data_IF_554099575218
#
_entry.id   IF_554099575218
#
_cell.length_a   1.000
_cell.length_b   1.000
_cell.length_c   1.000
_cell.angle_alpha   90.00
_cell.angle_beta   90.00
_cell.angle_gamma   90.00
#
_symmetry.space_group_name_H-M   'P 1'
#
loop_
_entity.id
_entity.type
_entity.pdbx_description
1 polymer ?
#
# COMPACT_ATOMS: atom_id res chain seq x y z
N UNK A 1 -18.55 -27.59 3.67
CA UNK A 1 -18.07 -26.50 3.08
C UNK A 1 -17.25 -26.60 1.95
N UNK A 2 -17.32 -25.93 1.08
CA UNK A 2 -16.85 -26.22 -0.23
C UNK A 2 -15.62 -24.65 -0.23
N UNK A 3 -14.97 -24.58 0.02
CA UNK A 3 -13.34 -23.94 0.28
C UNK A 3 -13.25 -22.75 -1.25
N UNK A 4 -14.03 -21.75 -1.40
CA UNK A 4 -14.02 -21.39 -2.67
C UNK A 4 -12.55 -21.29 -3.02
N UNK A 5 -11.69 -21.51 -4.06
CA UNK A 5 -10.56 -21.04 -4.27
C UNK A 5 -10.43 -19.68 -4.86
N UNK A 6 -9.43 -19.12 -3.94
CA UNK A 6 -9.18 -17.73 -4.40
C UNK A 6 -9.17 -17.57 -6.09
N UNK A 7 -9.58 -16.33 -6.37
CA UNK A 7 -9.51 -15.87 -7.32
C UNK A 7 -8.23 -15.83 -8.34
N UNK A 8 -8.08 -16.38 -9.40
CA UNK A 8 -6.54 -16.36 -9.82
C UNK A 8 -6.39 -14.55 -10.65
N UNK A 9 -5.72 -13.93 -10.22
CA UNK A 9 -5.06 -12.79 -10.68
C UNK A 9 -4.62 -12.92 -12.09
N UNK A 10 -5.36 -12.17 -13.20
CA UNK A 10 -4.99 -12.24 -14.41
C UNK A 10 -4.32 -11.21 -14.98
N UNK A 11 -3.11 -11.30 -14.68
CA UNK A 11 -1.79 -10.39 -15.08
C UNK A 11 -2.38 -10.21 -16.65
N UNK A 12 -2.42 -8.97 -16.89
CA UNK A 12 -2.63 -8.42 -18.31
C UNK A 12 -1.12 -8.51 -19.38
N UNK A 13 -1.14 -8.90 -20.37
CA UNK A 13 0.15 -8.45 -20.88
C UNK A 13 0.37 -7.09 -20.84
N UNK A 14 -0.13 -6.15 -20.61
CA UNK A 14 0.26 -5.02 -19.95
C UNK A 14 0.95 -4.75 -19.06
N UNK A 15 1.10 -5.65 -17.80
CA UNK A 15 1.67 -6.07 -16.62
C UNK A 15 3.20 -6.85 -16.75
N UNK A 16 2.99 -7.63 -17.99
CA UNK A 16 4.10 -8.60 -17.93
C UNK A 16 5.30 -7.30 -18.67
N UNK A 17 4.21 -7.18 -19.54
CA UNK A 17 5.65 -5.99 -20.65
C UNK A 17 5.84 -4.61 -19.31
N UNK A 18 5.42 -4.00 -18.38
CA UNK A 18 5.98 -3.56 -17.32
C UNK A 18 6.48 -4.28 -16.48
N UNK A 19 6.56 -5.42 -16.52
CA UNK A 19 7.74 -5.93 -15.18
C UNK A 19 9.06 -5.79 -15.74
N UNK A 20 9.18 -5.91 -16.93
CA UNK A 20 10.50 -5.76 -17.80
C UNK A 20 10.77 -4.49 -17.58
N UNK A 21 10.16 -3.39 -17.74
CA UNK A 21 10.88 -2.13 -17.81
C UNK A 21 11.30 -1.72 -17.12
N UNK A 22 13.22 -0.97 -16.93
CA UNK A 22 13.58 -0.23 -16.11
C UNK A 22 13.39 1.55 -16.01
N UNK A 23 12.09 1.48 -17.04
CA UNK A 23 11.77 3.14 -17.28
C UNK A 23 11.00 3.79 -16.03
N UNK A 24 10.83 4.69 -15.86
CA UNK A 24 9.84 5.76 -14.63
C UNK A 24 7.99 5.18 -15.18
N UNK A 25 7.67 4.66 -14.32
CA UNK A 25 5.51 4.71 -14.72
C UNK A 25 5.31 6.01 -16.14
N UNK A 26 4.83 5.62 -17.19
CA UNK A 26 4.59 6.54 -18.39
C UNK A 26 4.01 7.81 -16.89
N UNK A 27 3.75 9.09 -17.68
CA UNK A 27 3.48 10.31 -16.42
C UNK A 27 2.07 10.57 -16.92
N UNK A 28 1.45 9.84 -17.89
CA UNK A 28 -0.23 9.87 -17.57
C UNK A 28 -0.50 8.71 -16.52
N UNK A 29 0.01 7.91 -16.79
CA UNK A 29 -0.47 6.56 -15.64
C UNK A 29 -0.04 7.24 -14.08
N UNK A 30 0.80 7.36 -13.73
CA UNK A 30 1.22 8.54 -12.91
C UNK A 30 0.06 9.18 -11.86
N UNK A 31 -0.04 10.16 -13.10
CA UNK A 31 -0.87 11.79 -12.88
C UNK A 31 -2.94 11.17 -12.36
N UNK A 32 -2.53 9.51 -13.27
CA UNK A 32 -4.03 8.84 -13.01
C UNK A 32 -3.91 8.56 -12.01
N UNK A 33 -3.38 7.72 -11.19
CA UNK A 33 -3.24 7.40 -10.15
C UNK A 33 -3.00 7.92 -8.65
N UNK A 34 -2.36 9.32 -8.37
CA UNK A 34 -2.08 10.26 -8.12
C UNK A 34 -3.38 11.00 -7.50
N UNK A 35 -4.42 11.01 -8.58
CA UNK A 35 -5.40 11.62 -9.29
C UNK A 35 -6.36 10.95 -8.39
N UNK A 36 -6.35 9.50 -8.27
CA UNK A 36 -7.54 8.92 -8.03
C UNK A 36 -7.51 8.46 -6.50
N UNK A 37 -5.82 8.52 -6.17
CA UNK A 37 -5.43 8.67 -4.48
C UNK A 37 -5.30 10.25 -3.64
N UNK A 38 -5.83 10.83 -4.59
CA UNK A 38 -6.23 12.75 -3.32
C UNK A 38 -7.80 12.11 -3.73
N UNK A 39 -8.58 11.97 -4.41
CA UNK A 39 -10.23 11.72 -4.96
C UNK A 39 -10.64 11.00 -3.57
N UNK A 40 -10.08 9.65 -3.72
CA UNK A 40 -10.26 8.84 -2.30
C UNK A 40 -10.09 9.06 -1.35
N UNK A 41 -8.53 9.84 -0.55
CA UNK A 41 -8.61 10.93 0.55
C UNK A 41 -9.78 11.39 0.70
N UNK A 42 -10.05 12.78 -0.35
CA UNK A 42 -11.29 13.95 -0.23
C UNK A 42 -12.01 12.54 0.07
N UNK A 43 -12.42 11.89 -0.46
CA UNK A 43 -13.67 11.58 -0.08
C UNK A 43 -14.09 10.60 1.18
N UNK A 44 -12.85 10.31 1.62
CA UNK A 44 -12.29 9.38 3.19
C UNK A 44 -12.97 10.70 3.85
N UNK A 45 -12.53 11.95 3.69
CA UNK A 45 -12.84 12.81 5.17
C UNK A 45 -13.61 13.77 4.64
N UNK A 46 -14.24 14.25 3.94
CA UNK A 46 -15.40 14.54 3.38
C UNK A 46 -16.85 14.08 3.41
N UNK A 47 -16.81 12.67 2.75
CA UNK A 47 -18.38 12.41 2.67
C UNK A 47 -19.15 11.64 3.68
N UNK A 48 -20.05 11.90 4.20
CA UNK A 48 -21.00 11.47 5.20
C UNK A 48 -21.05 10.17 4.70
N UNK A 49 -20.46 9.11 4.18
CA UNK A 49 -20.47 7.74 4.12
C UNK A 49 -19.20 7.66 3.03
N UNK A 50 -18.68 7.07 3.28
CA UNK A 50 -17.24 6.87 2.42
C UNK A 50 -16.94 5.83 1.57
N UNK A 51 -17.03 5.61 0.11
CA UNK A 51 -17.17 4.05 -0.62
C UNK A 51 -15.89 3.33 -0.02
N UNK A 52 -16.26 1.77 -0.73
CA UNK A 52 -15.07 0.74 -0.42
C UNK A 52 -14.50 1.04 -1.22
N UNK A 53 -14.56 1.64 -1.90
CA UNK A 53 -13.33 1.88 -3.51
C UNK A 53 -12.74 2.79 -2.66
N UNK A 54 -12.62 3.64 -2.67
CA UNK A 54 -12.18 5.41 -1.98
C UNK A 54 -10.84 4.78 -0.82
N UNK A 55 -12.37 4.04 0.17
CA UNK A 55 -10.96 2.97 1.21
C UNK A 55 -9.77 1.89 0.66
N UNK A 56 -10.73 1.28 -0.34
CA UNK A 56 -9.46 0.25 -1.09
C UNK A 56 -8.11 1.17 -2.42
N UNK A 57 -8.68 1.98 -2.42
CA UNK A 57 -7.52 2.93 -3.56
C UNK A 57 -6.21 3.16 -2.20
N UNK A 58 -6.71 4.04 -1.29
CA UNK A 58 -5.60 4.81 -0.16
C UNK A 58 -5.29 3.70 0.60
N UNK A 59 -5.70 2.02 0.82
CA UNK A 59 -5.21 1.09 1.52
C UNK A 59 -4.19 0.52 0.48
N UNK A 60 -4.68 0.34 -0.41
CA UNK A 60 -3.39 -0.21 -1.54
C UNK A 60 -2.57 0.63 -1.55
N UNK A 61 -2.38 2.08 -1.95
CA UNK A 61 -0.97 2.56 -1.38
C UNK A 61 0.07 2.55 -0.33
N UNK A 62 -0.67 2.41 0.91
CA UNK A 62 -0.16 2.20 2.23
C UNK A 62 0.22 1.16 2.18
N UNK A 63 -0.06 -0.30 2.16
CA UNK A 63 0.60 -1.17 1.99
C UNK A 63 1.46 -1.52 0.72
N UNK A 64 1.27 -1.05 -0.25
CA UNK A 64 2.60 -0.39 -1.06
C UNK A 64 3.67 -0.34 -0.84
N UNK A 65 3.42 1.11 -0.13
CA UNK A 65 4.46 1.77 0.53
C UNK A 65 5.42 0.75 1.67
N UNK A 66 4.50 0.07 2.65
CA UNK A 66 4.83 -0.72 3.73
C UNK A 66 6.03 -1.42 3.01
N UNK A 67 5.33 -2.66 2.33
CA UNK A 67 5.79 -3.66 1.05
C UNK A 67 7.18 -2.92 0.43
N UNK A 68 7.35 -1.72 -0.06
CA UNK A 68 8.67 -1.12 -0.35
C UNK A 68 9.31 -1.07 0.44
N UNK A 69 9.33 0.03 1.80
CA UNK A 69 10.02 0.13 3.00
C UNK A 69 10.44 -1.14 3.26
N UNK A 70 9.93 -2.54 3.58
CA UNK A 70 10.24 -3.83 4.16
C UNK A 70 10.62 -4.54 3.24
N UNK A 71 10.56 -4.88 2.30
CA UNK A 71 10.90 -5.41 0.67
C UNK A 71 12.27 -4.88 0.44
N UNK A 72 12.91 -3.94 0.25
CA UNK A 72 14.08 -3.35 -0.72
C UNK A 72 14.90 -4.84 -0.67
N UNK A 73 16.17 -4.44 -1.54
CA UNK A 73 17.12 -5.32 -1.79
C UNK A 73 17.92 -5.74 -1.02
N UNK A 74 18.09 -4.25 -0.06
CA UNK A 74 19.02 -3.64 1.01
C UNK A 74 18.42 -3.02 1.91
N UNK A 75 17.90 -4.04 3.29
CA UNK A 75 16.97 -3.32 4.16
C UNK A 75 17.71 -2.59 5.11
N UNK A 76 17.64 -1.37 5.46
CA UNK A 76 18.35 -0.87 6.78
C UNK A 76 17.57 -0.23 7.95
N UNK A 77 17.94 -1.23 9.13
CA UNK A 77 17.55 -1.26 10.11
C UNK A 77 17.87 0.28 11.35
N UNK A 78 17.38 0.15 12.19
CA UNK A 78 16.99 1.17 12.78
C UNK A 78 18.10 0.49 14.20
N UNK A 79 19.16 1.21 14.58
CA UNK A 79 20.47 0.46 15.57
C UNK A 79 19.45 0.21 16.49
N UNK A 80 18.57 0.70 17.19
CA UNK A 80 18.35 0.74 18.55
C UNK A 80 17.08 0.11 18.46
N UNK A 81 16.52 -0.16 17.90
CA UNK A 81 14.82 -1.03 17.48
C UNK A 81 15.28 -2.15 16.72
N UNK A 82 16.03 -2.48 15.93
CA UNK A 82 16.19 -3.46 15.15
C UNK A 82 15.06 -3.52 13.52
N UNK A 83 14.25 -2.30 14.07
CA UNK A 83 13.11 -2.27 13.05
C UNK A 83 13.59 -1.75 11.63
N UNK A 84 13.20 -2.48 10.56
CA UNK A 84 12.99 -1.74 8.99
C UNK A 84 12.90 -0.25 9.11
N UNK A 85 13.88 0.83 8.61
CA UNK A 85 13.07 1.72 8.82
C UNK A 85 13.28 2.52 7.61
N UNK A 86 13.99 1.90 6.35
CA UNK A 86 14.24 2.46 4.76
C UNK A 86 14.36 0.59 4.11
N UNK A 87 14.72 1.05 2.77
CA UNK A 87 15.07 -0.22 2.32
C UNK A 87 15.46 0.45 0.71
N UNK A 88 16.54 -0.04 -0.05
CA UNK A 88 17.07 0.24 -0.95
C UNK A 88 16.45 -0.78 -2.19
N UNK A 89 16.45 -0.03 -2.93
CA UNK A 89 15.78 -0.69 -4.58
C UNK A 89 16.91 -0.09 -5.88
N UNK A 90 16.71 -0.73 -6.77
CA UNK A 90 17.25 -0.08 -8.32
C UNK A 90 16.64 0.83 -8.82
N UNK A 91 17.30 1.99 -9.08
CA UNK A 91 16.57 3.26 -9.74
C UNK A 91 16.78 2.66 -11.19
N UNK A 92 15.96 3.75 -12.33
CA UNK A 92 15.78 3.67 -13.54
C UNK A 92 17.36 3.49 -14.46
N UNK A 93 18.39 4.09 -13.44
CA UNK A 93 20.22 4.23 -13.74
C UNK A 93 20.48 2.74 -13.37
N UNK A 94 19.90 1.53 -12.21
CA UNK A 94 20.57 0.83 -11.89
C UNK A 94 21.66 1.44 -10.16
N UNK A 95 20.76 2.76 -9.93
CA UNK A 95 21.66 3.41 -8.62
C UNK A 95 20.67 2.59 -7.93
N UNK A 96 20.82 2.52 -6.57
CA UNK A 96 20.51 2.37 -5.09
C UNK A 96 19.37 3.47 -4.65
N UNK A 97 17.81 3.18 -4.74
CA UNK A 97 17.11 4.41 -4.41
C UNK A 97 16.60 3.69 -2.95
N UNK A 98 16.68 4.90 -2.02
CA UNK A 98 16.14 4.47 -0.54
C UNK A 98 14.70 4.92 -0.96
N UNK A 99 14.03 3.77 -0.64
CA UNK A 99 12.39 3.84 0.50
C UNK A 99 12.35 3.76 1.45
N UNK A 100 11.88 5.04 2.38
CA UNK A 100 11.42 5.38 3.83
C UNK A 100 10.39 5.42 4.30
N UNK A 101 9.96 5.43 5.45
CA UNK A 101 8.87 6.45 5.89
C UNK A 101 9.17 7.20 6.61
N UNK A 102 9.51 8.37 5.70
CA UNK A 102 10.48 9.63 6.04
C UNK A 102 9.26 10.43 7.08
N UNK A 103 7.93 10.05 7.32
CA UNK A 103 7.06 11.09 8.46
C UNK A 103 7.18 10.23 9.50
N UNK A 104 7.68 8.38 9.50
CA UNK A 104 7.63 8.30 10.61
C UNK A 104 5.93 7.60 11.03
N UNK A 105 5.44 7.22 10.36
CA UNK A 105 3.89 7.62 10.45
C UNK A 105 2.94 6.34 9.80
N UNK A 106 3.52 5.47 8.71
CA UNK A 106 3.21 4.38 8.46
C UNK A 106 2.74 3.57 8.81
N UNK A 107 2.88 2.87 10.23
CA UNK A 107 2.33 1.89 11.08
C UNK A 107 0.76 2.75 11.65
N UNK A 108 0.99 4.02 11.71
CA UNK A 108 -0.57 4.77 11.86
C UNK A 108 -1.30 4.73 11.48
N UNK A 109 -0.84 5.26 9.67
CA UNK A 109 -1.31 5.00 8.55
C UNK A 109 -2.47 3.79 8.68
N UNK A 110 -1.36 2.03 8.71
CA UNK A 110 -1.71 1.13 8.76
C UNK A 110 -3.15 1.41 10.00
N UNK A 111 -2.99 1.52 10.56
CA UNK A 111 -4.22 1.31 12.44
C UNK A 111 -4.99 1.97 11.47
N UNK A 112 -5.09 3.01 11.39
CA UNK A 112 -5.83 4.43 11.09
C UNK A 112 -6.81 3.85 9.98
N UNK A 113 -6.10 2.97 9.14
CA UNK A 113 -7.19 2.50 7.70
C UNK A 113 -7.67 1.13 8.33
N UNK A 114 -7.20 0.48 9.35
CA UNK A 114 -7.82 -0.91 9.69
C UNK A 114 -8.85 -0.91 10.75
N UNK A 115 -8.83 0.79 11.67
CA UNK A 115 -9.81 1.21 11.92
C UNK A 115 -11.10 1.32 11.47
N UNK A 116 -11.15 2.52 10.76
CA UNK A 116 -11.64 3.11 9.54
C UNK A 116 -12.19 1.51 8.54
N UNK A 117 -11.88 0.62 8.33
CA UNK A 117 -12.95 -0.88 7.87
C UNK A 117 -13.10 -1.06 8.82
N UNK A 118 -13.19 -1.73 10.02
CA UNK A 118 -13.50 -2.21 11.07
C UNK A 118 -15.34 -1.17 11.76
N UNK A 119 -14.87 -0.12 11.26
CA UNK A 119 -16.07 0.54 11.81
C UNK A 119 -17.49 0.16 10.85
N UNK A 120 -16.76 -0.16 9.45
CA UNK A 120 -17.91 -0.83 8.63
C UNK A 120 -18.44 -2.17 9.28
N UNK A 121 -17.75 -2.76 9.46
CA UNK A 121 -18.17 -4.09 9.78
C UNK A 121 -19.37 -3.65 10.92
N UNK A 122 -19.06 -2.82 12.35
CA UNK A 122 -19.70 -2.29 13.20
C UNK A 122 -21.24 -1.11 12.91
N UNK A 123 -21.45 -1.86 11.51
CA UNK A 123 -22.30 -0.77 10.98
C UNK A 123 -22.02 0.84 10.75
N UNK A 124 -20.79 0.92 10.88
CA UNK A 124 -20.70 2.57 11.24
C UNK A 124 -19.55 2.95 9.73
N UNK A 125 -20.15 4.76 9.32
CA UNK A 125 -18.97 5.05 7.97
C UNK A 125 -17.27 4.73 8.25
N UNK A 126 -16.69 4.25 7.30
CA UNK A 126 -15.61 4.22 6.98
C UNK A 126 -14.67 5.74 7.46
N UNK A 127 -15.04 6.28 8.17
CA UNK A 127 -14.18 7.55 8.27
C UNK A 127 -12.54 7.49 9.20
N UNK A 128 -11.73 8.00 8.66
CA UNK A 128 -10.47 8.46 9.34
C UNK A 128 -11.12 9.51 10.41
N UNK A 129 -10.10 9.02 11.91
CA UNK A 129 -10.40 10.67 12.51
C UNK A 129 -9.42 11.63 12.25
N UNK A 130 -8.92 12.60 12.62
CA UNK A 130 -7.89 13.74 12.83
C UNK A 130 -6.45 12.99 12.25
N UNK A 131 -6.06 12.86 13.48
CA UNK A 131 -4.39 12.18 13.30
C UNK A 131 -4.21 10.86 12.56
N UNK A 132 -5.58 9.96 12.12
CA UNK A 132 -5.22 9.28 10.98
C UNK A 132 -5.67 9.84 9.63
N UNK A 133 -5.80 10.84 9.20
CA UNK A 133 -6.09 11.80 8.34
C UNK A 133 -4.66 12.08 8.00
N UNK A 134 -4.18 12.74 9.04
CA UNK A 134 -2.66 13.63 9.33
C UNK A 134 -1.69 12.14 8.86
N UNK A 135 -1.82 10.93 9.57
CA UNK A 135 -1.01 9.87 9.10
C UNK A 135 -0.91 9.17 7.61
N UNK A 136 -2.34 9.08 7.03
CA UNK A 136 -2.22 8.62 5.77
C UNK A 136 -2.17 9.79 4.51
N UNK A 137 -2.24 11.15 5.28
CA UNK A 137 -1.35 12.30 4.25
C UNK A 137 0.07 11.75 3.52
N UNK A 138 0.60 11.85 5.24
CA UNK A 138 1.87 12.25 5.30
C UNK A 138 2.75 10.58 4.27
N UNK A 139 1.88 9.45 4.44
CA UNK A 139 2.28 8.62 3.80
C UNK A 139 2.02 8.15 2.45
N UNK A 140 0.95 8.79 2.23
CA UNK A 140 0.97 9.12 0.82
C UNK A 140 1.41 9.77 -0.28
N UNK A 141 2.45 10.93 0.13
CA UNK A 141 3.12 11.67 0.22
C UNK A 141 4.54 11.25 -0.12
N UNK A 142 4.46 10.23 0.53
CA UNK A 142 6.49 9.11 0.69
C UNK A 142 5.74 8.13 -0.33
N UNK A 143 4.74 7.80 -0.41
CA UNK A 143 4.65 6.95 -1.54
C UNK A 143 4.52 7.41 -3.15
N UNK A 144 3.57 8.91 -2.93
CA UNK A 144 4.18 9.62 -4.54
C UNK A 144 5.57 9.69 -4.65
N UNK A 145 6.82 10.21 -4.10
CA UNK A 145 8.17 9.93 -3.90
C UNK A 145 8.56 8.79 -4.46
N UNK A 146 7.80 7.41 -3.89
CA UNK A 146 8.64 6.75 -4.49
C UNK A 146 7.90 6.45 -5.74
N UNK A 147 6.75 6.77 -6.10
CA UNK A 147 5.87 6.14 -7.21
C UNK A 147 6.91 7.20 -8.22
N UNK A 148 7.55 8.61 -7.87
CA UNK A 148 8.44 8.99 -8.99
C UNK A 148 9.30 9.04 -9.46
N UNK A 149 10.27 8.21 -8.17
CA UNK A 149 11.26 7.79 -8.42
C UNK A 149 11.95 5.98 -9.17
N UNK A 150 10.80 5.19 -8.47
CA UNK A 150 11.26 3.82 -8.87
C UNK A 150 10.48 3.63 -10.55
N UNK A 151 11.75 2.48 -10.96
CA UNK A 151 11.14 2.02 -12.35
C UNK A 151 9.94 1.25 -12.20
N UNK A 152 9.10 0.93 -13.48
CA UNK A 152 7.69 0.47 -13.43
C UNK A 152 7.75 -0.97 -13.28
N UNK A 153 8.84 -1.61 -13.78
CA UNK A 153 9.09 -3.18 -12.90
C UNK A 153 8.98 -3.09 -11.61
N UNK A 154 9.56 -2.25 -10.71
CA UNK A 154 9.76 -2.32 -9.33
C UNK A 154 8.48 -1.90 -8.70
N UNK A 155 7.29 -0.98 -9.26
CA UNK A 155 6.38 -1.08 -8.95
C UNK A 155 5.44 -2.26 -8.82
N UNK A 156 5.85 -3.26 -10.33
CA UNK A 156 5.09 -4.43 -10.65
C UNK A 156 5.67 -5.11 -9.44
N UNK A 157 6.50 -5.53 -9.35
CA UNK A 157 7.08 -6.28 -8.25
C UNK A 157 6.56 -6.28 -7.21
N UNK A 158 6.78 -4.81 -6.68
CA UNK A 158 5.76 -4.42 -5.37
C UNK A 158 4.64 -5.06 -4.68
N UNK A 159 3.62 -4.54 -5.95
CA UNK A 159 1.80 -5.43 -6.14
C UNK A 159 2.02 -6.66 -6.34
N UNK A 160 2.61 -7.26 -6.97
CA UNK A 160 2.72 -8.75 -6.81
C UNK A 160 3.29 -9.62 -5.22
N UNK A 161 4.05 -8.76 -4.88
CA UNK A 161 4.40 -9.14 -3.45
C UNK A 161 3.69 -8.72 -2.10
N UNK A 162 2.64 -7.53 -2.20
CA UNK A 162 1.76 -6.75 -1.82
C UNK A 162 0.37 -7.95 -1.39
N UNK A 163 0.04 -8.22 -2.95
CA UNK A 163 -0.69 -9.15 -3.00
C UNK A 163 -0.83 -10.52 -2.54
N UNK A 164 0.86 -11.38 -2.52
CA UNK A 164 0.80 -12.17 -2.19
C UNK A 164 1.30 -12.42 -0.62
N UNK A 165 1.44 -11.26 0.09
CA UNK A 165 1.62 -11.06 1.40
C UNK A 165 -0.08 -11.22 2.11
N UNK A 166 -0.53 -10.24 1.14
CA UNK A 166 -2.45 -10.21 1.45
C UNK A 166 -3.08 -11.34 1.73
N UNK A 167 -2.71 -12.74 0.41
CA UNK A 167 -3.09 -13.87 0.59
C UNK A 167 -2.95 -15.11 1.16
N UNK A 168 -1.46 -14.51 1.64
CA UNK A 168 -1.65 -15.67 2.78
C UNK A 168 -1.86 -15.06 4.12
N UNK A 169 -1.89 -13.96 4.52
CA UNK A 169 -2.62 -13.06 5.51
C UNK A 169 -4.14 -14.26 5.97
N UNK A 170 -4.94 -14.01 4.30
CA UNK A 170 -6.15 -14.47 4.16
C UNK A 170 -5.78 -16.21 4.07
N UNK A 171 -5.38 -16.42 3.60
CA UNK A 171 -5.31 -18.19 4.05
C UNK A 171 -4.97 -18.49 5.45
N UNK A 172 -4.14 -17.68 6.17
CA UNK A 172 -4.18 -17.75 7.69
C UNK A 172 -5.60 -17.18 8.45
N UNK A 173 -6.65 -17.06 8.19
CA UNK A 173 -7.37 -16.43 8.60
C UNK A 173 -8.19 -16.89 10.42
N UNK A 174 -7.92 -18.33 10.30
CA UNK A 174 -7.78 -18.69 11.60
C UNK A 174 -7.35 -19.62 12.74
N UNK A 175 -5.96 -18.32 12.24
CA UNK A 175 -5.08 -18.21 13.23
C UNK A 175 -4.11 -17.45 12.73
N UNK A 176 -4.68 -15.99 12.77
CA UNK A 176 -3.74 -14.43 12.81
C UNK A 176 -3.83 -13.99 14.04
N UNK A 177 -2.52 -13.77 14.15
CA UNK A 177 -1.96 -13.07 15.75
C UNK A 177 -2.78 -11.80 16.21
N UNK A 178 -3.12 -12.22 17.42
CA UNK A 178 -3.97 -10.83 18.26
C UNK A 178 -3.42 -9.36 17.12
N UNK A 179 -4.28 -8.67 17.26
CA UNK A 179 -4.42 -7.17 16.37
C UNK A 179 -4.25 -7.37 14.51
N UNK A 180 -4.03 -8.45 14.33
CA UNK A 180 -4.30 -8.34 12.88
C UNK A 180 -5.17 -8.54 12.47
N UNK A 181 -6.13 -7.60 11.83
CA UNK A 181 -7.20 -7.25 11.04
C UNK A 181 -7.24 -7.59 9.51
N UNK A 182 -7.73 -8.72 9.19
CA UNK A 182 -8.12 -8.97 7.70
C UNK A 182 -9.37 -8.77 7.24
N UNK A 183 -9.43 -7.64 6.22
CA UNK A 183 -10.43 -6.91 5.37
C UNK A 183 -11.15 -7.97 4.45
N UNK A 184 -11.85 -9.05 3.97
CA UNK A 184 -11.82 -9.47 3.02
C UNK A 184 -13.52 -8.91 2.46
N UNK A 185 -13.41 -7.52 1.53
CA UNK A 185 -14.12 -6.89 1.00
C UNK A 185 -14.47 -7.47 -0.58
#
# INVERSE_FOLDING_TARGET
>A
MTRKRPPKLHYSLMHELLASDTQPMPAHNRRHQLTRMADALAEMMTAPKPSNTAWRVISDAVNLLETLVQHGEAPVKDPATGKVVASHWRGCDGSPIEVADTSGLLADAIAAMAKAGQRMFDGHPMRLDGPGIAAVRAVLEDYQTALEALPARTMVRCHRMTEKRIREIFGRIDHLPDGVHVMAI
#
